data_IF_221405514419
#
_entry.id   IF_221405514419
#
_cell.length_a   1.000
_cell.length_b   1.000
_cell.length_c   1.000
_cell.angle_alpha   90.00
_cell.angle_beta   90.00
_cell.angle_gamma   90.00
#
_symmetry.space_group_name_H-M   'P 1'
#
loop_
_entity.id
_entity.type
_entity.pdbx_description
1 polymer ?
#
# COMPACT_ATOMS: atom_id res chain seq x y z
N UNK A 1 -8.42 27.16 -7.79
CA UNK A 1 -8.31 27.17 -7.65
C UNK A 1 -8.87 26.97 -7.67
N UNK A 2 -8.60 26.45 -7.80
CA UNK A 2 -8.54 25.98 -7.92
C UNK A 2 -8.34 25.76 -7.64
N UNK A 3 -8.51 25.16 -7.67
CA UNK A 3 -8.84 24.73 -7.21
C UNK A 3 -8.54 24.35 -6.83
N UNK A 4 -8.59 24.36 -7.16
CA UNK A 4 -8.38 23.68 -6.63
C UNK A 4 -8.97 23.54 -6.21
N UNK A 5 -9.26 23.34 -6.51
CA UNK A 5 -9.57 23.31 -7.13
C UNK A 5 -9.49 22.94 -7.17
N UNK A 6 -9.70 22.28 -7.67
CA UNK A 6 -10.10 22.54 -8.37
C UNK A 6 -10.32 21.82 -8.61
N UNK A 7 -10.26 21.49 -8.52
CA UNK A 7 -10.55 20.89 -9.03
C UNK A 7 -10.63 20.36 -9.08
N UNK A 8 -10.66 20.22 -9.10
CA UNK A 8 -11.15 19.71 -9.67
C UNK A 8 -11.42 19.28 -9.70
N UNK A 9 -11.65 19.04 -10.19
CA UNK A 9 -11.74 19.26 -10.67
C UNK A 9 -12.12 18.37 -11.31
N UNK A 10 -12.37 18.11 -11.38
CA UNK A 10 -12.46 17.68 -12.21
C UNK A 10 -12.73 16.43 -12.75
N UNK A 11 -13.43 16.30 -12.52
CA UNK A 11 -13.47 15.04 -12.65
C UNK A 11 -13.92 14.02 -13.37
N UNK A 12 -12.71 14.21 -14.29
CA UNK A 12 -12.91 12.40 -14.99
C UNK A 12 -12.40 11.19 -14.25
N UNK A 13 -12.47 10.08 -14.26
CA UNK A 13 -11.93 8.77 -13.48
C UNK A 13 -10.45 9.18 -12.95
N UNK A 14 -9.49 9.33 -14.31
CA UNK A 14 -8.37 9.60 -14.27
C UNK A 14 -7.93 11.12 -13.22
N UNK A 15 -8.65 12.26 -12.86
CA UNK A 15 -8.25 13.19 -12.51
C UNK A 15 -8.07 13.44 -10.75
N UNK A 16 -8.06 12.11 -10.02
CA UNK A 16 -7.63 11.72 -8.81
C UNK A 16 -6.09 11.85 -8.72
N UNK A 17 -6.15 11.00 -9.39
CA UNK A 17 -4.71 10.20 -9.90
C UNK A 17 -3.74 11.01 -10.28
N UNK A 18 -4.20 12.11 -11.25
CA UNK A 18 -3.76 13.41 -11.74
C UNK A 18 -3.11 14.14 -10.58
N UNK A 19 -4.51 14.35 -9.88
CA UNK A 19 -4.24 15.12 -8.94
C UNK A 19 -2.89 15.06 -7.63
N UNK A 20 -3.19 13.69 -6.87
CA UNK A 20 -2.28 13.50 -6.36
C UNK A 20 -1.26 13.67 -6.97
N UNK A 21 -0.59 12.93 -8.25
CA UNK A 21 0.69 12.52 -8.68
C UNK A 21 1.49 13.73 -9.28
N UNK A 22 0.68 15.11 -9.17
CA UNK A 22 1.34 16.53 -9.22
C UNK A 22 1.32 16.91 -8.02
N UNK A 23 1.27 17.04 -7.08
CA UNK A 23 1.63 17.35 -5.90
C UNK A 23 3.17 16.65 -5.07
N UNK A 24 4.25 17.49 -4.63
CA UNK A 24 5.56 17.34 -4.23
C UNK A 24 5.27 16.30 -3.24
N UNK A 25 6.60 15.25 -2.88
CA UNK A 25 6.47 14.38 -1.90
C UNK A 25 5.96 14.66 -0.71
N UNK A 26 6.39 15.96 -0.10
CA UNK A 26 6.12 16.39 1.53
C UNK A 26 4.09 16.17 1.35
N UNK A 27 3.72 17.16 0.68
CA UNK A 27 2.33 17.21 0.25
C UNK A 27 1.39 16.28 0.13
N UNK A 28 2.30 15.16 -0.75
CA UNK A 28 1.29 14.16 -1.20
C UNK A 28 1.61 12.92 -0.18
N UNK A 29 2.74 13.15 0.82
CA UNK A 29 2.59 12.16 2.15
C UNK A 29 1.81 12.60 3.04
N UNK A 30 1.64 13.64 2.77
CA UNK A 30 0.96 14.34 3.94
C UNK A 30 -0.52 14.29 3.98
N UNK A 31 -1.11 14.13 2.60
CA UNK A 31 -2.09 13.78 1.89
C UNK A 31 -2.74 12.52 2.39
N UNK A 32 -1.77 11.88 2.16
CA UNK A 32 -1.77 10.19 2.53
C UNK A 32 -1.96 9.89 3.77
N UNK A 33 -1.44 10.42 4.50
CA UNK A 33 -1.45 10.23 6.43
C UNK A 33 -2.60 10.90 6.91
N UNK A 34 -2.97 11.62 6.32
CA UNK A 34 -4.50 12.43 6.32
C UNK A 34 -5.49 11.76 6.16
N UNK A 35 -6.03 10.72 5.10
CA UNK A 35 -6.95 9.50 5.01
C UNK A 35 -7.25 9.40 6.66
N UNK A 36 -8.71 8.76 6.94
CA UNK A 36 -9.23 8.26 7.81
C UNK A 36 -8.68 6.83 7.30
N UNK A 37 -9.10 5.53 8.17
CA UNK A 37 -8.66 4.50 8.42
C UNK A 37 -9.87 3.97 7.10
N UNK A 38 -10.38 4.39 7.21
CA UNK A 38 -11.90 3.65 6.07
C UNK A 38 -12.09 4.94 5.04
N UNK A 39 -11.40 4.98 3.89
CA UNK A 39 -11.66 5.82 2.86
C UNK A 39 -12.22 5.10 1.18
N UNK A 40 -12.36 6.11 0.19
CA UNK A 40 -12.69 5.52 -0.95
C UNK A 40 -11.58 5.61 -1.94
N UNK A 41 -9.68 5.76 -1.25
CA UNK A 41 -9.10 6.54 -2.33
C UNK A 41 -7.96 5.35 -2.59
N UNK A 42 -8.59 4.14 -2.66
CA UNK A 42 -7.71 2.91 -2.98
C UNK A 42 -6.66 2.94 -4.43
N UNK A 43 -7.87 3.37 -5.53
CA UNK A 43 -7.64 3.71 -7.02
C UNK A 43 -6.22 4.81 -7.21
N UNK A 44 -6.36 6.04 -6.18
CA UNK A 44 -5.31 6.76 -6.13
C UNK A 44 -4.37 6.70 -5.35
N UNK A 45 -4.23 5.70 -4.30
CA UNK A 45 -2.88 5.31 -3.58
C UNK A 45 -2.43 4.39 -4.42
N UNK A 46 -3.00 3.84 -5.09
CA UNK A 46 -2.39 2.09 -5.79
C UNK A 46 -1.29 2.87 -7.47
N UNK A 47 -2.12 4.33 -7.93
CA UNK A 47 -1.31 4.59 -8.67
C UNK A 47 0.10 5.73 -8.23
N UNK A 48 -0.24 5.99 -6.72
CA UNK A 48 1.32 6.44 -6.24
C UNK A 48 2.01 5.15 -6.09
N UNK A 49 1.61 4.00 -5.72
CA UNK A 49 2.57 2.66 -5.62
C UNK A 49 2.87 2.44 -6.75
N UNK A 50 2.28 2.58 -7.80
CA UNK A 50 3.03 2.52 -9.10
C UNK A 50 3.89 3.19 -10.11
N UNK A 51 3.75 4.46 -8.82
CA UNK A 51 5.06 5.96 -9.79
C UNK A 51 6.32 5.73 -9.42
N UNK A 52 7.08 6.14 -10.22
CA UNK A 52 8.71 6.22 -9.85
C UNK A 52 9.00 6.91 -8.42
N UNK A 53 7.40 7.64 -7.55
CA UNK A 53 8.09 8.39 -6.08
C UNK A 53 9.19 7.14 -5.79
N UNK A 54 9.73 8.39 -4.86
CA UNK A 54 10.56 7.50 -3.55
C UNK A 54 10.33 6.57 -3.32
N UNK A 55 10.69 5.55 -2.73
CA UNK A 55 9.62 4.26 -1.73
C UNK A 55 8.96 4.59 -0.86
N UNK A 56 9.81 5.69 0.10
CA UNK A 56 8.98 5.76 1.35
C UNK A 56 7.95 6.51 1.15
N UNK A 57 7.81 7.35 0.24
CA UNK A 57 6.64 7.83 -0.68
C UNK A 57 5.45 6.46 -1.05
N UNK A 58 6.23 5.92 -1.69
CA UNK A 58 5.09 4.65 -2.17
C UNK A 58 4.50 3.30 -1.39
N UNK A 59 5.30 3.18 0.05
CA UNK A 59 5.62 2.78 1.02
C UNK A 59 4.14 3.29 1.70
N UNK A 60 4.18 4.47 2.32
CA UNK A 60 3.00 5.25 2.67
C UNK A 60 1.51 4.99 2.16
N UNK A 61 1.74 5.30 0.99
CA UNK A 61 0.59 4.65 -0.06
C UNK A 61 0.23 3.48 0.03
N UNK A 62 0.79 1.95 0.30
CA UNK A 62 0.54 0.77 0.35
C UNK A 62 -0.01 0.66 1.79
N UNK A 63 0.37 1.33 2.70
CA UNK A 63 -0.08 1.28 4.24
C UNK A 63 -1.24 1.55 4.60
N UNK A 64 -2.17 2.54 3.80
CA UNK A 64 -3.19 3.16 3.70
C UNK A 64 -4.35 2.24 2.54
N UNK A 65 -4.12 1.45 1.96
CA UNK A 65 -4.56 0.48 0.70
C UNK A 65 -5.75 -0.03 2.12
N UNK A 66 -7.08 0.30 1.74
CA UNK A 66 -8.01 -0.84 2.54
C UNK A 66 -8.39 -2.07 1.67
N UNK A 67 -8.10 -2.52 0.81
CA UNK A 67 -8.25 -3.65 -0.09
C UNK A 67 -6.82 -4.07 0.22
N UNK A 68 -6.00 -4.66 0.84
CA UNK A 68 -4.64 -5.02 0.84
C UNK A 68 -4.70 -6.33 -0.29
N UNK A 69 -5.57 -7.42 -0.61
CA UNK A 69 -5.51 -8.25 -1.54
C UNK A 69 -5.31 -7.07 -3.74
N UNK A 70 -5.41 -6.25 -3.31
CA UNK A 70 -4.72 -5.42 -4.42
C UNK A 70 -3.49 -4.91 -4.39
N UNK A 71 -2.56 -5.52 -3.59
CA UNK A 71 -0.93 -5.08 -3.11
C UNK A 71 -0.50 -6.43 -3.61
N UNK A 72 -1.07 -7.36 -3.85
CA UNK A 72 0.00 -8.69 -3.86
C UNK A 72 -0.13 -8.52 -5.67
N UNK A 73 -0.07 -7.92 -6.35
CA UNK A 73 0.35 -7.49 -7.61
C UNK A 73 1.87 -7.15 -7.70
N UNK A 74 2.49 -6.51 -5.91
CA UNK A 74 3.44 -5.99 -6.20
C UNK A 74 4.65 -6.91 -5.52
N UNK A 75 3.94 -7.59 -5.10
CA UNK A 75 5.01 -9.29 -4.56
C UNK A 75 6.51 -9.16 -4.90
N UNK A 76 6.29 -8.73 -6.44
CA UNK A 76 8.18 -9.20 -6.43
C UNK A 76 8.57 -7.44 -5.51
N UNK A 77 8.14 -6.64 -5.72
CA UNK A 77 8.52 -5.46 -5.34
C UNK A 77 9.14 -4.89 -4.13
N UNK A 78 10.83 -5.02 -3.55
CA UNK A 78 11.07 -5.16 -2.62
C UNK A 78 10.52 -4.36 -1.11
N UNK A 79 10.51 -2.95 -1.75
CA UNK A 79 10.05 -2.01 -0.62
C UNK A 79 8.55 -2.20 -0.34
N UNK A 80 7.95 -2.47 -1.37
CA UNK A 80 5.96 -2.62 -1.32
C UNK A 80 5.53 -4.25 -1.01
N UNK A 81 6.61 -5.27 -1.35
CA UNK A 81 6.22 -6.49 -0.96
C UNK A 81 6.64 -6.56 0.75
N UNK A 82 7.47 -6.05 1.25
CA UNK A 82 7.41 -5.68 2.73
C UNK A 82 6.08 -5.40 3.57
N UNK A 83 5.46 -4.27 2.71
CA UNK A 83 3.93 -3.56 3.20
C UNK A 83 2.91 -4.85 2.89
N UNK A 84 2.94 -5.15 2.23
CA UNK A 84 1.85 -6.36 1.51
C UNK A 84 2.06 -7.40 2.87
N UNK A 85 2.44 -8.03 3.05
CA UNK A 85 3.34 -9.11 4.09
C UNK A 85 2.83 -8.56 5.38
N UNK A 86 3.24 -7.09 5.76
CA UNK A 86 2.52 -6.61 7.08
C UNK A 86 1.33 -6.66 6.93
N UNK A 87 0.07 -6.52 5.94
CA UNK A 87 -0.95 -6.30 5.39
C UNK A 87 -2.00 -7.30 5.58
N UNK A 88 -1.53 -8.57 5.55
CA UNK A 88 -1.97 -9.85 5.73
C UNK A 88 -2.37 -10.12 6.94
N UNK A 89 -3.26 -10.03 7.47
CA UNK A 89 -3.72 -10.18 8.76
C UNK A 89 -4.97 -10.88 9.25
N UNK A 90 -5.25 -11.64 7.98
CA UNK A 90 -6.37 -12.86 8.48
C UNK A 90 -5.97 -14.04 8.26
N UNK A 91 -6.16 -15.24 9.19
CA UNK A 91 -6.25 -16.63 8.82
C UNK A 91 -6.26 -17.29 7.96
N UNK A 92 -6.77 -16.74 6.90
CA UNK A 92 -6.73 -17.10 5.42
C UNK A 92 -5.53 -16.74 4.43
N UNK A 93 -5.10 -15.70 5.15
CA UNK A 93 -3.27 -15.37 4.97
C UNK A 93 -2.54 -15.97 5.21
N UNK A 94 -2.62 -17.04 5.92
CA UNK A 94 -1.18 -17.50 6.64
C UNK A 94 -0.60 -18.29 5.01
N UNK A 95 -1.59 -19.26 4.54
CA UNK A 95 -0.95 -19.67 3.06
C UNK A 95 0.06 -19.01 2.65
N UNK A 96 -0.51 -17.31 2.01
CA UNK A 96 0.08 -16.85 1.13
C UNK A 96 1.66 -15.84 1.95
N UNK A 97 1.02 -16.03 3.15
CA UNK A 97 2.85 -15.69 3.65
C UNK A 97 3.70 -16.80 3.57
N UNK A 98 3.54 -17.97 3.73
CA UNK A 98 4.04 -18.93 3.49
C UNK A 98 5.03 -18.67 2.35
N UNK A 99 3.27 -18.59 1.11
CA UNK A 99 4.32 -18.58 -0.33
C UNK A 99 5.33 -17.39 -0.75
N UNK A 100 5.26 -16.21 0.10
CA UNK A 100 5.67 -15.11 0.04
C UNK A 100 7.46 -15.47 0.77
N UNK A 101 7.37 -16.10 2.31
CA UNK A 101 8.49 -16.40 2.23
C UNK A 101 9.41 -17.56 1.59
N UNK A 102 8.79 -18.27 1.05
CA UNK A 102 9.61 -19.20 -0.25
C UNK A 102 10.18 -19.15 -1.17
N UNK A 103 9.25 -17.86 -1.96
CA UNK A 103 9.57 -17.20 -3.11
C UNK A 103 10.02 -16.38 -3.40
N UNK A 104 9.73 -15.39 -2.44
CA UNK A 104 10.15 -13.90 -2.53
C UNK A 104 12.06 -13.64 -3.13
N UNK A 105 12.17 -13.25 -3.50
CA UNK A 105 14.03 -13.42 -3.63
C UNK A 105 14.47 -11.76 -2.85
N UNK A 106 13.60 -11.30 -1.86
CA UNK A 106 14.22 -10.06 -1.81
C UNK A 106 14.02 -10.55 0.29
N UNK A 107 15.19 -10.30 0.62
CA UNK A 107 15.27 -10.77 2.16
C UNK A 107 14.45 -9.77 2.74
N UNK A 108 14.22 -8.71 2.88
CA UNK A 108 13.50 -7.94 3.36
C UNK A 108 11.93 -8.73 3.26
N UNK A 109 11.34 -8.85 2.37
CA UNK A 109 9.96 -9.58 1.95
C UNK A 109 9.97 -10.84 3.35
N UNK A 110 11.00 -11.44 3.00
CA UNK A 110 10.53 -12.85 3.44
C UNK A 110 10.74 -12.48 5.30
N UNK A 111 11.43 -11.23 5.56
CA UNK A 111 11.54 -11.33 7.08
C UNK A 111 10.29 -10.70 7.25
N UNK A 112 9.82 -9.51 6.59
CA UNK A 112 8.68 -9.53 6.94
C UNK A 112 7.34 -10.75 6.68
N UNK A 113 7.28 -11.31 6.11
CA UNK A 113 6.44 -12.79 6.37
C UNK A 113 6.60 -13.27 7.00
N UNK A 114 8.01 -13.35 7.46
CA UNK A 114 8.20 -14.38 9.10
C UNK A 114 7.76 -13.92 10.05
N UNK A 115 7.73 -12.69 10.45
CA UNK A 115 7.54 -12.08 11.46
C UNK A 115 5.76 -11.42 11.67
N UNK A 116 5.04 -11.68 10.21
CA UNK A 116 3.59 -11.35 10.25
C UNK A 116 3.40 -13.35 10.74
N UNK A 117 3.53 -13.96 9.84
CA UNK A 117 3.58 -15.38 10.46
C UNK A 117 3.27 -15.73 11.76
N UNK A 118 4.25 -15.11 12.19
CA UNK A 118 4.81 -15.66 13.84
C UNK A 118 3.23 -14.53 14.53
N UNK A 119 3.66 -13.55 14.44
CA UNK A 119 2.17 -13.09 15.17
C UNK A 119 0.62 -13.52 14.81
N UNK A 120 0.11 -13.61 12.96
CA UNK A 120 -0.82 -14.47 13.24
C UNK A 120 -0.88 -15.91 14.08
N UNK A 121 -0.21 -16.83 14.15
CA UNK A 121 -0.23 -18.28 14.69
C UNK A 121 0.19 -17.96 16.09
N UNK A 122 0.74 -17.12 16.81
CA UNK A 122 0.58 -16.50 18.03
C UNK A 122 -1.06 -15.69 18.62
N UNK A 123 -1.53 -14.86 17.75
CA UNK A 123 -3.25 -15.01 18.09
C UNK A 123 -3.91 -16.06 17.54
N UNK A 124 -3.78 -16.68 16.69
CA UNK A 124 -4.77 -18.27 16.82
C UNK A 124 -4.43 -19.05 17.82
N UNK A 125 -3.71 -19.04 18.42
CA UNK A 125 -3.33 -20.12 19.70
C UNK A 125 -3.95 -19.59 21.00
N UNK A 126 -5.02 -18.28 20.83
CA UNK A 126 -5.96 -18.07 22.11
C UNK A 126 -7.02 -18.36 21.66
#
# INVERSE_FOLDING_TARGET
MADYFRTDVAAGPGAGDTGWLALPDDELVFRIESLPPVHGSDDELLAVVRSNRHFFVRQEAAKKICDAERLKAFAGDRHIGQILARQMRREEDIDYLEQLLRESRHLEVRNAATVQLRLLKQLLKR
#
